data_IF_841560889931
#
_entry.id   IF_841560889931
#
_cell.length_a   1.000
_cell.length_b   1.000
_cell.length_c   1.000
_cell.angle_alpha   90.00
_cell.angle_beta   90.00
_cell.angle_gamma   90.00
#
_symmetry.space_group_name_H-M   'P 1'
#
loop_
_entity.id
_entity.type
_entity.pdbx_description
1 polymer ?
#
# COMPACT_ATOMS: atom_id res chain seq x y z
N UNK A 1 21.52 8.81 -32.80
CA UNK A 1 22.31 8.38 -31.76
C UNK A 1 22.59 7.00 -31.24
N UNK A 2 23.83 6.47 -30.87
CA UNK A 2 24.47 5.22 -30.68
C UNK A 2 24.20 4.72 -29.26
N UNK A 3 23.41 3.99 -28.85
CA UNK A 3 23.20 3.52 -27.32
C UNK A 3 24.62 2.53 -27.22
N UNK A 4 25.05 2.99 -25.77
CA UNK A 4 26.63 2.72 -24.87
C UNK A 4 25.84 1.30 -25.31
N UNK A 5 27.08 0.54 -25.42
CA UNK A 5 27.57 -1.02 -25.60
C UNK A 5 26.98 -1.91 -24.19
N UNK A 6 27.32 -1.14 -23.23
CA UNK A 6 26.67 -1.56 -21.55
C UNK A 6 25.08 -1.58 -21.51
N UNK A 7 24.42 -1.01 -22.27
CA UNK A 7 22.88 -0.75 -22.42
C UNK A 7 22.34 -2.12 -23.24
N UNK A 8 23.09 -2.68 -23.76
CA UNK A 8 22.71 -3.48 -24.97
C UNK A 8 22.37 -5.03 -23.95
N UNK A 9 22.61 -4.83 -22.75
CA UNK A 9 22.33 -5.95 -21.89
C UNK A 9 20.49 -6.06 -21.96
N UNK A 10 20.04 -6.91 -22.16
CA UNK A 10 17.96 -6.99 -22.18
C UNK A 10 17.26 -6.23 -21.00
N UNK A 11 18.53 -5.89 -19.84
CA UNK A 11 17.35 -5.53 -18.47
C UNK A 11 17.86 -4.22 -17.99
N UNK A 12 19.23 -3.98 -18.46
CA UNK A 12 19.29 -2.60 -17.80
C UNK A 12 19.25 -1.55 -18.05
N UNK A 13 17.88 -1.50 -19.33
CA UNK A 13 17.95 -0.38 -19.98
C UNK A 13 16.08 0.02 -18.47
N UNK A 14 15.94 -1.33 -17.79
CA UNK A 14 15.05 -1.16 -16.62
C UNK A 14 15.36 -1.00 -15.40
N UNK A 15 16.87 -0.77 -15.03
CA UNK A 15 17.24 -0.39 -14.19
C UNK A 15 16.83 1.28 -13.90
N UNK A 16 16.44 2.13 -13.30
CA UNK A 16 16.29 3.01 -13.29
C UNK A 16 17.21 3.82 -11.73
N UNK A 17 18.48 4.10 -12.25
CA UNK A 17 19.48 5.19 -10.99
C UNK A 17 18.69 5.94 -10.13
N UNK A 18 17.66 6.60 -10.83
CA UNK A 18 16.82 7.84 -9.62
C UNK A 18 15.16 6.90 -9.28
N UNK A 19 15.09 6.92 -7.75
CA UNK A 19 13.84 6.88 -7.43
C UNK A 19 12.34 7.18 -8.43
N UNK A 20 12.19 6.72 -8.74
CA UNK A 20 10.70 6.65 -9.78
C UNK A 20 9.70 6.45 -8.92
N UNK A 21 9.22 7.55 -8.71
CA UNK A 21 7.50 7.95 -8.80
C UNK A 21 6.67 7.43 -9.61
N UNK A 22 5.95 5.92 -9.27
CA UNK A 22 5.65 5.49 -10.08
C UNK A 22 3.75 5.00 -9.87
N UNK A 23 2.84 4.90 -10.23
CA UNK A 23 1.59 4.32 -10.04
C UNK A 23 1.84 2.66 -9.71
N UNK A 24 0.52 2.22 -8.50
CA UNK A 24 0.67 1.31 -8.12
C UNK A 24 -0.62 1.13 -7.21
N UNK A 25 -1.05 -0.55 -8.14
CA UNK A 25 -2.54 -0.74 -7.98
C UNK A 25 -2.59 -2.50 -7.72
N UNK A 26 -2.88 -2.17 -6.72
CA UNK A 26 -3.49 -4.05 -5.92
C UNK A 26 -4.50 -4.54 -5.83
N UNK A 27 -5.20 -5.61 -5.99
CA UNK A 27 -6.43 -6.30 -5.94
C UNK A 27 -6.22 -7.26 -4.95
N UNK A 28 -7.28 -7.29 -4.23
CA UNK A 28 -7.17 -8.23 -2.90
C UNK A 28 -8.28 -9.23 -3.04
N UNK A 29 -8.67 -10.70 -2.94
CA UNK A 29 -9.62 -11.25 -2.89
C UNK A 29 -9.87 -12.42 -1.54
N UNK A 30 -10.72 -12.41 -0.68
CA UNK A 30 -10.87 -13.18 0.21
C UNK A 30 -12.23 -13.74 -0.17
N UNK A 31 -12.59 -14.72 0.08
CA UNK A 31 -14.15 -15.47 -0.42
C UNK A 31 -14.98 -14.80 -1.21
N UNK A 32 -15.95 -13.87 -0.93
CA UNK A 32 -17.05 -12.90 -1.44
C UNK A 32 -16.46 -11.53 -1.28
N UNK A 33 -15.30 -11.19 -0.69
CA UNK A 33 -15.26 -9.75 -0.97
C UNK A 33 -13.66 -9.41 -1.48
N UNK A 34 -13.93 -8.80 -2.19
CA UNK A 34 -12.36 -8.06 -3.03
C UNK A 34 -12.07 -6.68 -2.21
N UNK A 35 -10.78 -6.43 -2.04
CA UNK A 35 -10.02 -4.78 -1.77
C UNK A 35 -9.18 -4.52 -2.65
N UNK A 36 -9.06 -3.55 -3.42
CA UNK A 36 -8.03 -2.77 -3.76
C UNK A 36 -7.61 -1.16 -4.04
N UNK A 37 -6.23 -1.57 -3.66
CA UNK A 37 -5.57 -0.02 -3.41
C UNK A 37 -4.55 0.53 -4.14
N UNK A 38 -5.10 1.56 -4.43
CA UNK A 38 -4.30 2.29 -5.93
C UNK A 38 -3.78 3.50 -5.27
N UNK A 39 -2.20 3.56 -5.42
CA UNK A 39 -1.70 4.74 -5.21
C UNK A 39 -1.17 5.61 -7.00
N UNK A 40 -1.48 7.04 -6.61
CA UNK A 40 -1.78 7.57 -8.04
C UNK A 40 -1.40 8.99 -7.53
N UNK A 41 -0.79 9.77 -8.54
CA UNK A 41 -0.92 11.10 -8.31
C UNK A 41 -2.17 11.81 -8.65
N UNK A 42 -2.25 12.88 -7.91
CA UNK A 42 -4.05 13.59 -8.07
C UNK A 42 -3.60 14.75 -9.03
N UNK A 43 -4.99 15.68 -9.46
CA UNK A 43 -4.65 16.85 -10.57
C UNK A 43 -4.05 18.01 -9.80
N UNK A 44 -3.56 17.94 -8.57
CA UNK A 44 -2.62 18.92 -7.97
C UNK A 44 -1.18 18.26 -7.81
N UNK A 45 -0.66 17.15 -8.30
CA UNK A 45 0.52 16.52 -7.83
C UNK A 45 0.57 16.33 -6.61
N UNK A 46 -0.11 16.22 -6.00
CA UNK A 46 -0.20 15.58 -4.85
C UNK A 46 -0.02 13.64 -4.88
N UNK A 47 0.47 13.03 -3.64
CA UNK A 47 0.29 11.72 -3.74
C UNK A 47 -1.07 11.27 -2.90
N UNK A 48 -1.51 10.42 -3.68
CA UNK A 48 -3.08 9.86 -3.19
C UNK A 48 -3.06 8.47 -2.93
N UNK A 49 -3.52 7.60 -2.24
CA UNK A 49 -3.76 6.22 -1.74
C UNK A 49 -5.76 6.36 -1.80
N UNK A 50 -6.06 5.88 -2.72
CA UNK A 50 -7.39 5.38 -3.35
C UNK A 50 -7.93 3.69 -2.70
N UNK A 51 -8.83 3.41 -1.57
CA UNK A 51 -8.90 2.30 -1.06
C UNK A 51 -10.40 1.89 -1.56
N UNK A 52 -10.41 0.82 -2.47
CA UNK A 52 -11.85 0.28 -2.65
C UNK A 52 -12.03 -1.10 -2.18
N UNK A 53 -13.58 -1.24 -1.43
CA UNK A 53 -13.88 -2.38 -1.33
C UNK A 53 -15.68 -2.96 -1.39
N UNK A 54 -15.36 -4.02 -1.14
CA UNK A 54 -16.82 -4.55 -1.48
C UNK A 54 -17.25 -5.85 -2.30
N UNK A 55 -18.37 -6.44 -2.08
CA UNK A 55 -18.47 -7.65 -2.45
C UNK A 55 -18.33 -7.87 -3.48
N UNK A 56 -17.76 -9.09 -4.46
CA UNK A 56 -17.72 -9.98 -5.93
C UNK A 56 -18.89 -9.42 -6.18
N UNK A 57 -19.08 -8.93 -7.79
CA UNK A 57 -20.03 -8.95 -8.18
C UNK A 57 -21.22 -7.81 -7.79
N UNK A 58 -21.20 -7.07 -6.38
CA UNK A 58 -22.19 -6.08 -6.14
C UNK A 58 -21.71 -4.98 -7.05
N UNK A 59 -23.34 -4.14 -7.16
CA UNK A 59 -23.37 -2.73 -8.10
C UNK A 59 -22.29 -2.03 -7.39
N UNK A 60 -22.18 -1.37 -6.41
CA UNK A 60 -21.57 -0.58 -5.81
C UNK A 60 -20.46 -1.45 -4.49
N UNK A 61 -19.43 -0.39 -4.37
CA UNK A 61 -18.29 -0.66 -3.62
C UNK A 61 -18.76 0.30 -2.67
N UNK A 62 -17.18 0.59 -1.70
CA UNK A 62 -17.10 2.14 -0.81
C UNK A 62 -15.50 2.12 -1.37
N UNK A 63 -15.53 3.28 -1.31
CA UNK A 63 -14.40 4.02 -1.53
C UNK A 63 -14.20 5.10 -0.44
N UNK A 64 -12.41 5.04 0.01
CA UNK A 64 -11.85 6.06 0.62
C UNK A 64 -10.48 6.47 -0.35
N UNK A 65 -10.68 7.56 0.61
CA UNK A 65 -8.79 8.50 -0.27
C UNK A 65 -7.95 8.94 1.11
N UNK A 66 -6.90 8.96 0.74
CA UNK A 66 -5.73 9.35 1.74
C UNK A 66 -5.01 9.80 0.81
N UNK A 67 -4.37 11.36 1.39
CA UNK A 67 -3.36 12.18 0.82
C UNK A 67 -2.18 12.09 1.17
N UNK A 68 -0.88 12.08 0.49
CA UNK A 68 0.54 12.62 1.12
C UNK A 68 0.88 13.34 0.35
N UNK A 69 1.74 13.93 0.87
CA UNK A 69 2.59 14.92 0.64
C UNK A 69 3.77 14.64 -0.86
N UNK A 70 4.34 13.76 -0.37
CA UNK A 70 5.12 12.99 -1.06
C UNK A 70 4.82 11.40 -1.49
N UNK A 71 5.83 10.58 -2.41
CA UNK A 71 5.69 9.50 -3.07
C UNK A 71 6.30 8.27 -2.10
N UNK A 72 6.88 8.60 -1.26
CA UNK A 72 7.90 7.65 -0.37
C UNK A 72 6.79 7.48 0.91
N UNK A 73 6.05 8.46 1.54
CA UNK A 73 5.33 8.05 2.66
C UNK A 73 4.16 7.53 2.02
N UNK A 74 3.70 7.80 0.95
CA UNK A 74 2.14 6.99 0.23
C UNK A 74 2.70 5.34 0.24
N UNK A 75 3.66 5.59 -0.63
CA UNK A 75 4.61 4.26 -0.54
C UNK A 75 4.69 2.94 0.17
N UNK A 76 5.01 3.91 1.67
CA UNK A 76 5.03 3.00 2.73
C UNK A 76 3.93 2.99 3.33
N UNK A 77 2.73 3.28 2.83
CA UNK A 77 1.29 3.15 3.97
C UNK A 77 1.16 2.28 2.53
N UNK A 78 1.21 2.30 1.25
CA UNK A 78 0.71 1.02 0.22
C UNK A 78 1.08 0.00 0.83
N UNK A 79 2.48 -0.54 0.85
CA UNK A 79 2.94 -1.31 1.68
C UNK A 79 2.58 -1.98 2.61
N UNK A 80 2.42 -1.35 4.07
CA UNK A 80 1.79 -1.61 4.99
C UNK A 80 0.07 -1.71 4.72
N UNK A 81 -0.55 -1.26 3.95
CA UNK A 81 -2.21 -1.76 3.36
C UNK A 81 -2.02 -2.93 3.02
N UNK A 82 -0.90 -3.21 2.01
CA UNK A 82 -0.95 -4.47 1.38
C UNK A 82 -0.35 -5.48 2.40
N UNK A 83 0.38 -5.35 3.48
CA UNK A 83 0.66 -6.43 4.20
C UNK A 83 -0.72 -6.74 5.63
N UNK A 84 -0.99 -5.63 5.35
CA UNK A 84 -2.28 -6.06 6.88
C UNK A 84 -3.20 -6.82 5.92
N UNK A 85 -3.80 -6.68 4.67
CA UNK A 85 -4.42 -7.30 3.63
C UNK A 85 -3.70 -8.99 3.80
N UNK A 86 -2.66 -8.93 3.15
CA UNK A 86 -1.82 -10.46 3.15
C UNK A 86 -2.24 -10.87 4.76
N UNK A 87 -1.95 -10.37 5.90
CA UNK A 87 -2.26 -10.68 6.99
C UNK A 87 -3.85 -11.11 7.53
N UNK A 88 -4.70 -10.15 6.90
CA UNK A 88 -5.82 -10.96 6.77
C UNK A 88 -6.70 -12.07 6.41
N UNK A 89 -5.52 -12.85 5.32
CA UNK A 89 -5.50 -14.13 4.42
C UNK A 89 -6.24 -13.49 3.47
N UNK A 90 -6.51 -13.03 2.55
CA UNK A 90 -6.67 -11.90 1.57
C UNK A 90 -5.39 -11.84 0.71
N UNK A 91 -6.27 -13.19 -0.56
CA UNK A 91 -5.19 -13.33 -1.85
C UNK A 91 -4.86 -12.23 -2.44
N UNK A 92 -3.76 -11.52 -2.90
CA UNK A 92 -3.48 -10.87 -3.84
C UNK A 92 -3.59 -11.23 -5.19
N UNK A 93 -4.62 -10.83 -6.29
CA UNK A 93 -5.20 -11.38 -7.55
C UNK A 93 -4.23 -10.47 -8.72
N UNK A 94 -3.91 -9.18 -8.61
CA UNK A 94 -3.55 -8.20 -9.42
C UNK A 94 -2.85 -7.46 -8.80
N UNK A 95 -1.81 -6.99 -9.55
CA UNK A 95 -0.91 -5.78 -9.52
C UNK A 95 -0.54 -5.26 -10.56
N UNK A 96 -0.39 -4.05 -10.60
CA UNK A 96 0.10 -3.11 -11.73
C UNK A 96 0.26 -2.09 -11.53
N UNK A 97 2.02 -1.75 -11.98
CA UNK A 97 2.59 -1.15 -11.24
C UNK A 97 3.51 -0.03 -12.58
N UNK A 98 3.60 0.89 -13.18
CA UNK A 98 4.54 1.69 -14.27
C UNK A 98 6.06 1.09 -14.33
N UNK A 99 6.26 0.55 -12.96
CA UNK A 99 8.10 -0.17 -12.90
C UNK A 99 8.09 -1.48 -13.26
N UNK A 100 8.55 -1.37 -14.65
CA UNK A 100 8.46 -2.63 -15.20
C UNK A 100 9.42 -3.93 -14.50
N UNK A 101 10.61 -3.35 -13.78
CA UNK A 101 11.77 -4.63 -13.73
C UNK A 101 10.91 -4.92 -12.35
N UNK A 102 10.18 -3.68 -11.38
CA UNK A 102 9.31 -4.37 -10.28
C UNK A 102 8.88 -5.48 -10.38
N UNK A 103 7.64 -5.61 -11.69
CA UNK A 103 6.77 -6.33 -12.00
C UNK A 103 7.07 -8.17 -12.38
N UNK A 104 8.78 -7.59 -13.14
CA UNK A 104 9.90 -9.13 -13.37
C UNK A 104 10.42 -9.72 -11.60
N UNK A 105 10.64 -8.62 -11.08
CA UNK A 105 11.16 -9.02 -10.03
C UNK A 105 10.20 -9.75 -8.63
N UNK A 106 9.05 -9.38 -8.64
CA UNK A 106 7.75 -9.98 -8.02
C UNK A 106 7.74 -11.80 -7.32
N UNK A 107 7.75 -12.43 -8.82
CA UNK A 107 7.96 -13.88 -8.53
C UNK A 107 8.66 -14.66 -7.71
N UNK A 108 10.06 -13.62 -8.05
CA UNK A 108 11.14 -13.97 -7.03
C UNK A 108 11.20 -13.66 -5.51
N UNK A 109 10.51 -12.32 -5.34
CA UNK A 109 10.52 -12.02 -4.09
C UNK A 109 9.79 -13.14 -2.75
N UNK A 110 9.09 -13.77 -3.32
CA UNK A 110 8.77 -14.62 -2.14
C UNK A 110 9.75 -16.10 -1.79
N UNK A 111 10.84 -15.96 -2.68
CA UNK A 111 11.86 -17.48 -2.33
C UNK A 111 12.10 -16.72 -1.38
N UNK A 112 12.60 -15.98 -0.54
CA UNK A 112 13.18 -15.17 0.90
C UNK A 112 12.78 -15.33 1.57
N UNK A 113 11.74 -15.59 1.82
CA UNK A 113 10.89 -16.02 2.88
C UNK A 113 11.15 -17.46 3.65
N UNK A 114 11.07 -17.91 2.91
CA UNK A 114 11.28 -19.84 3.19
C UNK A 114 12.39 -19.80 3.53
N UNK A 115 13.66 -19.01 3.49
CA UNK A 115 15.08 -19.31 3.91
C UNK A 115 14.83 -18.55 5.58
N UNK A 116 14.12 -17.64 5.91
CA UNK A 116 14.20 -17.06 7.23
C UNK A 116 13.60 -18.14 8.30
N UNK A 117 12.46 -19.08 7.38
CA UNK A 117 12.35 -19.93 8.27
C UNK A 117 13.35 -20.83 9.29
N UNK A 118 14.27 -21.25 8.99
CA UNK A 118 15.27 -21.70 8.68
C UNK A 118 16.27 -21.05 9.92
N UNK A 119 16.15 -19.61 10.15
CA UNK A 119 17.20 -19.16 11.09
C UNK A 119 16.90 -18.55 12.39
N UNK A 120 15.62 -19.33 13.06
CA UNK A 120 14.66 -19.02 13.83
C UNK A 120 14.59 -19.69 15.02
N UNK A 121 15.47 -21.09 14.75
CA UNK A 121 15.47 -21.87 16.53
C UNK A 121 16.41 -21.73 16.93
N UNK A 122 16.65 -20.61 17.28
CA UNK A 122 17.47 -19.71 18.59
C UNK A 122 16.71 -19.56 19.52
N UNK A 123 16.52 -20.58 20.03
CA UNK A 123 15.96 -21.02 21.59
C UNK A 123 15.12 -19.44 22.37
N UNK A 124 13.77 -19.81 22.32
CA UNK A 124 12.78 -18.77 23.46
C UNK A 124 12.59 -19.27 24.61
N UNK A 125 13.74 -18.37 25.27
CA UNK A 125 13.73 -18.57 26.49
C UNK A 125 12.20 -18.01 26.70
N UNK A 126 11.55 -18.86 27.98
CA UNK A 126 9.90 -18.55 28.80
C UNK A 126 10.38 -17.57 29.65
N UNK A 127 9.81 -16.34 29.44
CA UNK A 127 9.80 -15.31 30.39
C UNK A 127 8.16 -15.56 30.75
N UNK A 128 7.94 -16.17 32.15
CA UNK A 128 6.21 -15.92 32.34
C UNK A 128 6.52 -14.68 33.83
N UNK A 129 5.15 -14.07 33.66
CA UNK A 129 4.64 -13.09 34.76
C UNK A 129 5.35 -11.89 34.30
N UNK A 130 4.34 -10.87 33.70
CA UNK A 130 4.00 -9.45 34.79
C UNK A 130 2.74 -9.53 34.44
N UNK A 131 1.73 -9.08 35.57
CA UNK A 131 0.04 -8.63 35.38
C UNK A 131 0.33 -7.21 35.75
N UNK A 132 -0.45 -6.41 35.80
CA UNK A 132 -1.71 -5.44 35.51
C UNK A 132 -0.68 -4.36 35.93
N UNK A 133 -0.81 -3.00 35.44
CA UNK A 133 -1.84 -1.76 35.42
C UNK A 133 -2.25 -1.35 34.72
N UNK A 134 -3.76 -0.55 34.32
CA UNK A 134 -4.61 -0.11 33.82
C UNK A 134 -4.44 1.25 34.14
N UNK A 135 -4.50 2.70 33.62
CA UNK A 135 -5.24 3.18 32.76
C UNK A 135 -5.06 4.16 32.12
N UNK A 136 -6.27 4.96 31.60
CA UNK A 136 -6.72 5.95 30.17
C UNK A 136 -5.54 6.78 29.95
N UNK A 137 -4.96 6.60 28.96
CA UNK A 137 -4.83 8.28 28.61
C UNK A 137 -5.69 8.52 27.37
N UNK A 138 -6.84 9.46 27.24
CA UNK A 138 -7.78 10.09 26.65
C UNK A 138 -6.91 11.33 25.82
N UNK A 139 -6.43 10.98 24.64
CA UNK A 139 -6.01 12.39 23.85
C UNK A 139 -7.43 12.71 23.64
N UNK A 140 -7.19 14.10 24.32
CA UNK A 140 -8.23 15.37 24.01
C UNK A 140 -8.19 16.05 22.73
N UNK A 141 -9.02 15.59 22.05
CA UNK A 141 -9.33 16.55 20.11
C UNK A 141 -10.07 17.78 20.99
N UNK A 142 -9.23 18.83 21.05
CA UNK A 142 -10.52 19.79 21.75
C UNK A 142 -10.43 21.11 20.10
N UNK A 143 -11.68 20.42 20.43
CA UNK A 143 -12.89 21.44 18.96
C UNK A 143 -13.17 22.90 19.32
N UNK A 144 -12.45 23.60 18.38
CA UNK A 144 -12.96 25.09 18.02
C UNK A 144 -12.53 25.58 16.89
N UNK A 145 -13.16 25.01 15.81
CA UNK A 145 -13.69 26.74 15.20
C UNK A 145 -14.72 25.75 13.67
N UNK A 146 -16.20 26.99 14.35
CA UNK A 146 -17.50 26.98 13.86
C UNK A 146 -16.89 27.38 12.35
N UNK A 147 -16.93 26.39 11.58
CA UNK A 147 -17.22 26.82 10.08
C UNK A 147 -18.85 26.50 9.42
N UNK A 148 -19.12 27.54 9.34
CA UNK A 148 -20.64 27.49 8.81
C UNK A 148 -20.76 27.15 7.17
N UNK A 149 -21.12 25.88 7.43
CA UNK A 149 -22.45 25.09 6.17
C UNK A 149 -22.51 25.81 4.87
N UNK A 150 -22.05 26.55 4.59
CA UNK A 150 -23.24 27.65 2.84
C UNK A 150 -22.99 26.13 1.66
N UNK A 151 -24.15 25.65 1.81
CA UNK A 151 -24.42 24.56 0.68
C UNK A 151 -24.37 26.02 -0.72
N UNK A 152 -23.88 26.33 -1.71
CA UNK A 152 -24.22 26.57 -2.79
C UNK A 152 -24.85 25.58 -3.93
N UNK A 153 -25.97 25.34 -3.75
CA UNK A 153 -27.08 24.62 -4.86
C UNK A 153 -27.00 25.36 -6.22
N UNK A 154 -26.19 24.05 -7.26
CA UNK A 154 -25.89 24.65 -8.70
C UNK A 154 -27.46 23.95 -9.25
N UNK A 155 -27.90 24.76 -9.74
CA UNK A 155 -29.45 24.62 -10.42
C UNK A 155 -29.00 24.83 -11.55
N UNK A 156 -28.80 24.53 -13.24
CA UNK A 156 -29.22 24.46 -14.36
C UNK A 156 -29.36 22.71 -14.45
#
# INVERSE_FOLDING_TARGET
MQMPWFTALPFVHLIHFYPIEAYHDARFEKDTRYYVIRLSKDLLEDWVITLINGRIKSKLGQSRTLSFANFNEAFEHFCLLTKVRHQRGYQLKTFVCDNALLLYLLPFSVITENNKKKLADAKTVKNENRRTMQSLALLKISSSSQATYQQMGFSF
#
